data_IF_094888975454
#
_entry.id   IF_094888975454
#
_cell.length_a   1.000
_cell.length_b   1.000
_cell.length_c   1.000
_cell.angle_alpha   90.00
_cell.angle_beta   90.00
_cell.angle_gamma   90.00
#
_symmetry.space_group_name_H-M   'P 1'
#
loop_
_entity.id
_entity.type
_entity.pdbx_description
1 polymer ?
#
# COMPACT_ATOMS: atom_id res chain seq x y z
N UNK A 1 17.61 -1.78 13.81
CA UNK A 1 15.91 -2.22 14.20
C UNK A 1 15.51 -0.76 14.34
N UNK A 2 15.62 0.48 13.81
CA UNK A 2 15.58 1.73 14.05
C UNK A 2 13.85 1.79 13.66
N UNK A 3 13.67 1.72 14.90
CA UNK A 3 11.60 1.90 15.33
C UNK A 3 11.03 3.38 14.51
N UNK A 4 10.60 3.25 13.69
CA UNK A 4 9.90 5.30 13.05
C UNK A 4 9.62 6.14 14.36
N UNK A 5 9.59 5.50 15.44
CA UNK A 5 9.72 6.54 16.74
C UNK A 5 10.74 7.11 17.17
N UNK A 6 12.17 6.53 16.89
CA UNK A 6 13.28 7.03 17.04
C UNK A 6 13.50 8.27 16.20
N UNK A 7 13.14 7.91 14.48
CA UNK A 7 12.76 9.12 13.78
C UNK A 7 12.20 10.06 13.87
N UNK A 8 10.92 9.94 14.70
CA UNK A 8 10.09 10.95 15.16
C UNK A 8 10.93 11.94 16.36
N UNK A 9 11.24 10.99 17.38
CA UNK A 9 12.30 11.77 18.54
C UNK A 9 12.93 12.76 18.23
N UNK A 10 14.14 12.42 16.91
CA UNK A 10 15.02 13.19 16.82
C UNK A 10 14.88 14.05 15.62
N UNK A 11 13.77 14.41 15.11
CA UNK A 11 13.27 14.92 14.28
C UNK A 11 12.13 15.14 13.78
N UNK A 12 11.21 15.92 14.73
CA UNK A 12 9.50 15.88 15.02
C UNK A 12 8.80 16.62 13.73
N UNK A 13 9.06 16.28 12.05
CA UNK A 13 8.47 16.94 11.46
C UNK A 13 6.80 16.01 11.05
N UNK A 14 6.30 16.75 10.50
CA UNK A 14 4.70 15.66 10.08
C UNK A 14 5.35 14.86 9.10
N UNK A 15 6.06 14.74 8.52
CA UNK A 15 6.24 13.58 7.65
C UNK A 15 7.38 12.40 8.12
N UNK A 16 7.20 12.77 9.51
CA UNK A 16 8.13 11.59 10.32
C UNK A 16 7.03 10.88 11.72
N UNK A 17 5.89 12.04 11.45
CA UNK A 17 4.55 10.95 12.39
C UNK A 17 3.54 10.32 11.68
N UNK A 18 2.91 10.96 10.85
CA UNK A 18 1.77 10.58 9.81
C UNK A 18 2.13 10.46 7.94
N UNK A 19 1.10 9.94 7.02
CA UNK A 19 0.89 9.78 6.08
C UNK A 19 -0.78 10.03 5.57
N UNK A 20 -1.00 10.43 4.72
CA UNK A 20 -2.19 10.39 4.00
C UNK A 20 -2.06 8.92 3.53
N UNK A 21 -2.71 8.13 3.36
CA UNK A 21 -3.22 6.62 2.53
C UNK A 21 -4.84 6.18 2.56
N UNK A 22 -4.76 5.65 1.22
CA UNK A 22 -5.97 5.31 0.60
C UNK A 22 -6.63 3.85 1.86
N UNK A 23 -7.78 4.29 2.00
CA UNK A 23 -9.35 3.51 2.67
C UNK A 23 -9.14 2.09 1.12
N UNK A 24 -9.18 2.44 0.19
CA UNK A 24 -9.36 1.26 -1.19
C UNK A 24 -7.99 1.48 -1.84
N UNK A 25 -6.91 0.91 -2.19
CA UNK A 25 -5.56 0.78 -2.93
C UNK A 25 -5.77 1.25 -4.48
N UNK A 26 -5.20 1.98 -5.16
CA UNK A 26 -5.03 2.20 -6.46
C UNK A 26 -5.22 0.52 -7.46
N UNK A 27 -4.77 -0.73 -6.77
CA UNK A 27 -4.40 -1.69 -7.60
C UNK A 27 -5.75 -2.42 -7.17
N UNK A 28 -6.53 -2.06 -6.46
CA UNK A 28 -8.17 -2.30 -6.05
C UNK A 28 -9.13 -1.73 -6.34
N UNK A 29 -8.74 -0.66 -7.66
CA UNK A 29 -9.64 0.47 -8.40
C UNK A 29 -9.78 1.24 -7.45
N UNK A 30 -9.16 2.00 -5.89
CA UNK A 30 -9.81 3.17 -5.48
C UNK A 30 -8.69 4.15 -6.18
N UNK A 31 -8.58 4.44 -6.93
CA UNK A 31 -7.64 5.26 -7.91
C UNK A 31 -8.46 7.02 -7.61
N UNK A 32 -9.67 7.01 -7.54
CA UNK A 32 -10.22 8.33 -7.08
C UNK A 32 -9.67 8.96 -5.81
N UNK A 33 -8.94 10.30 -6.17
CA UNK A 33 -8.56 11.00 -5.21
C UNK A 33 -10.05 11.53 -4.24
N UNK A 34 -10.74 11.09 -4.25
CA UNK A 34 -12.05 11.97 -3.52
C UNK A 34 -11.64 11.20 -2.16
N UNK A 35 -11.83 12.44 -0.91
CA UNK A 35 -11.42 12.95 0.13
C UNK A 35 -12.46 11.31 1.18
N UNK A 36 -13.22 10.83 0.39
CA UNK A 36 -13.76 9.69 1.28
C UNK A 36 -12.77 8.27 1.47
N UNK A 37 -12.01 8.50 0.18
CA UNK A 37 -11.36 7.48 0.13
C UNK A 37 -9.81 7.66 0.54
N UNK A 38 -10.08 9.05 1.39
CA UNK A 38 -8.41 9.66 2.38
C UNK A 38 -8.64 8.38 3.83
N UNK A 39 -7.41 8.36 4.45
CA UNK A 39 -7.31 8.36 6.10
C UNK A 39 -5.91 8.82 6.04
N UNK A 40 -5.85 9.25 7.36
CA UNK A 40 -4.55 9.56 7.83
C UNK A 40 -3.74 8.55 8.56
N UNK A 41 -2.71 7.57 8.73
CA UNK A 41 -1.73 6.95 9.49
C UNK A 41 -1.10 7.45 9.57
N UNK A 42 -0.37 6.82 11.30
CA UNK A 42 0.84 6.86 11.34
C UNK A 42 1.79 6.47 10.54
N UNK A 43 3.36 6.84 10.75
CA UNK A 43 3.87 6.36 9.50
C UNK A 43 4.42 4.88 9.98
N UNK A 44 4.07 4.01 10.78
CA UNK A 44 4.22 2.52 11.75
C UNK A 44 3.21 1.88 11.20
N UNK A 45 1.99 1.74 11.33
CA UNK A 45 0.77 1.99 10.50
C UNK A 45 0.83 2.00 8.61
N UNK A 46 1.55 2.99 8.21
CA UNK A 46 1.57 3.31 6.85
C UNK A 46 2.33 2.15 6.31
N UNK A 47 3.20 1.82 6.94
CA UNK A 47 4.59 1.32 6.63
C UNK A 47 4.22 -0.32 6.86
N UNK A 48 3.10 -1.06 7.92
CA UNK A 48 2.88 -1.98 7.63
C UNK A 48 1.14 -2.49 6.76
N UNK A 49 0.98 -1.30 5.78
CA UNK A 49 -0.25 -0.81 5.27
C UNK A 49 0.79 -1.10 3.67
N UNK A 50 1.16 -0.85 3.73
CA UNK A 50 2.43 -0.61 2.41
C UNK A 50 2.82 -1.81 2.37
N UNK A 51 3.34 -2.45 2.74
CA UNK A 51 3.73 -3.90 3.26
C UNK A 51 2.93 -4.79 2.55
N UNK A 52 2.09 -4.80 3.43
CA UNK A 52 0.56 -5.57 3.07
C UNK A 52 0.17 -5.79 1.49
N UNK A 53 -0.28 -3.96 1.10
CA UNK A 53 0.00 -4.35 -0.06
C UNK A 53 0.63 -4.45 -1.06
N UNK A 54 1.86 -4.21 -0.88
CA UNK A 54 3.01 -4.55 -1.85
C UNK A 54 3.17 -6.17 -1.98
N UNK A 55 3.04 -7.19 -1.08
CA UNK A 55 3.06 -8.39 -1.02
C UNK A 55 1.42 -8.81 -2.10
N UNK A 56 0.26 -8.05 -1.51
CA UNK A 56 -1.21 -8.76 -1.99
C UNK A 56 -0.65 -8.29 -3.65
N UNK A 57 -0.43 -7.31 -4.34
CA UNK A 57 0.18 -6.59 -5.87
C UNK A 57 0.78 -7.70 -6.19
N UNK A 58 2.19 -8.20 -5.65
CA UNK A 58 2.64 -9.04 -6.22
C UNK A 58 1.97 -10.53 -6.66
N UNK A 59 0.97 -11.05 -5.91
CA UNK A 59 0.70 -12.48 -5.40
C UNK A 59 -0.80 -11.96 -6.71
N UNK A 60 -0.93 -11.00 -6.71
CA UNK A 60 -2.34 -10.85 -8.16
C UNK A 60 -1.66 -10.72 -9.58
N UNK A 61 -0.49 -10.09 -9.75
CA UNK A 61 0.01 -10.06 -10.52
C UNK A 61 0.47 -11.19 -11.10
N UNK A 62 1.08 -12.14 -10.31
CA UNK A 62 1.64 -13.27 -10.28
C UNK A 62 0.39 -14.33 -11.01
N UNK A 63 -0.98 -14.56 -10.37
CA UNK A 63 -2.45 -14.92 -10.67
C UNK A 63 -2.74 -14.28 -11.76
N UNK A 64 -2.88 -13.31 -12.56
CA UNK A 64 -2.78 -12.95 -13.43
C UNK A 64 -2.18 -13.02 -14.76
N UNK A 65 -0.69 -13.64 -14.32
CA UNK A 65 0.51 -13.98 -15.55
C UNK A 65 -0.56 -15.95 -15.95
N UNK A 66 -0.64 -16.55 -15.10
CA UNK A 66 -0.90 -17.47 -14.94
C UNK A 66 -2.54 -17.75 -15.39
N UNK A 67 -3.30 -16.94 -15.45
CA UNK A 67 -4.74 -17.12 -16.45
C UNK A 67 -4.43 -17.15 -17.36
N UNK A 68 -4.00 -15.88 -17.82
CA UNK A 68 -3.32 -15.56 -19.22
C UNK A 68 -2.79 -16.71 -19.83
N UNK A 69 -1.50 -17.21 -19.26
CA UNK A 69 -0.93 -18.20 -20.15
C UNK A 69 -1.52 -19.61 -20.10
N UNK A 70 -2.90 -19.84 -19.36
CA UNK A 70 -4.10 -20.85 -19.29
C UNK A 70 -4.95 -20.69 -20.18
N UNK A 71 -4.99 -19.65 -20.28
CA UNK A 71 -5.92 -18.66 -21.79
C UNK A 71 -5.29 -19.29 -23.44
N UNK A 72 -4.47 -18.53 -23.17
CA UNK A 72 -3.27 -19.24 -24.24
C UNK A 72 -3.47 -20.58 -24.66
N UNK A 73 -2.95 -20.83 -23.82
CA UNK A 73 -3.01 -22.25 -24.28
C UNK A 73 -4.41 -23.39 -24.42
N UNK A 74 -5.47 -22.77 -23.83
CA UNK A 74 -6.98 -23.46 -24.75
C UNK A 74 -7.63 -22.45 -26.15
N UNK A 75 -6.43 -21.88 -26.84
CA UNK A 75 -7.10 -21.43 -27.78
C UNK A 75 -6.09 -22.00 -29.29
#
# INVERSE_FOLDING_TARGET
MSCGLDRLVKDPKEGNAWHADHFVPVYRGGGECSLENMRTLCVACHRDVTKAQCAEGLSTRIQAKKKLKSNHERH
#
